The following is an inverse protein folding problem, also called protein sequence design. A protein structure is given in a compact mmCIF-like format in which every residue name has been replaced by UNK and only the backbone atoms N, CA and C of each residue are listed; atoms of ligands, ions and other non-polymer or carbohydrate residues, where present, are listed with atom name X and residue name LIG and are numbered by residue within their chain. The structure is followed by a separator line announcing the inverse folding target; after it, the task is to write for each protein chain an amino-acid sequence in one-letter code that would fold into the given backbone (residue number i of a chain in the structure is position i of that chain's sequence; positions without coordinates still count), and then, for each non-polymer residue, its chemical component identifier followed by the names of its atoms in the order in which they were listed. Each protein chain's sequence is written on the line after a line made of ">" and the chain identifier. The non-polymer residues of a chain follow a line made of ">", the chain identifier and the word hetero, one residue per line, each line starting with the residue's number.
data_IF_819516837242
#
_entry.id   IF_819516837242
#
_cell.length_a   1.000
_cell.length_b   1.000
_cell.length_c   1.000
_cell.angle_alpha   90.00
_cell.angle_beta   90.00
_cell.angle_gamma   90.00
#
_symmetry.space_group_name_H-M   'P 1'
#
loop_
_entity.id
_entity.type
_entity.pdbx_description
1 polymer ?
#
# COMPACT_ATOMS: atom_id res chain seq x y z
N UNK A 1 10.04 23.02 -18.54
CA UNK A 1 10.41 21.96 -17.53
C UNK A 1 11.46 21.30 -17.77
N UNK A 2 12.60 20.71 -16.47
CA UNK A 2 13.47 20.40 -16.91
C UNK A 2 13.63 19.13 -17.64
N UNK A 3 14.43 18.39 -18.60
CA UNK A 3 14.42 17.27 -19.14
C UNK A 3 13.94 15.86 -18.42
N UNK A 4 14.54 15.88 -17.07
CA UNK A 4 13.65 15.15 -16.43
C UNK A 4 12.25 14.90 -15.77
N UNK A 5 11.87 15.98 -15.86
CA UNK A 5 9.97 15.63 -15.30
C UNK A 5 9.67 15.74 -17.45
N UNK A 6 10.20 16.19 -17.76
CA UNK A 6 9.54 15.38 -19.88
C UNK A 6 9.82 14.43 -19.52
N UNK A 7 10.73 13.46 -19.18
CA UNK A 7 11.02 12.26 -19.55
C UNK A 7 10.06 11.12 -18.91
N UNK A 8 10.02 11.65 -17.42
CA UNK A 8 9.17 11.40 -16.80
C UNK A 8 7.70 11.42 -16.77
N UNK A 9 7.31 12.44 -17.42
CA UNK A 9 5.68 13.21 -18.21
C UNK A 9 5.52 12.02 -19.38
N UNK A 10 6.31 11.99 -20.22
CA UNK A 10 5.87 10.92 -21.55
C UNK A 10 5.96 9.37 -21.12
N UNK A 11 6.93 8.79 -19.90
CA UNK A 11 6.16 7.76 -19.81
C UNK A 11 5.36 7.27 -19.19
N UNK A 12 4.86 8.50 -18.25
CA UNK A 12 3.69 8.37 -17.24
C UNK A 12 2.38 8.52 -18.68
N UNK A 13 2.37 9.10 -19.39
CA UNK A 13 1.46 9.00 -20.59
C UNK A 13 1.42 7.95 -21.14
N UNK A 14 2.77 7.31 -21.70
CA UNK A 14 2.68 5.66 -22.45
C UNK A 14 1.58 4.87 -21.09
N UNK A 15 2.38 4.76 -19.88
CA UNK A 15 1.67 3.94 -18.97
C UNK A 15 0.15 4.05 -18.86
N UNK A 16 -0.57 5.33 -18.94
CA UNK A 16 -1.76 5.62 -18.70
C UNK A 16 -2.68 5.59 -19.92
N UNK A 17 -1.57 5.20 -21.13
CA UNK A 17 -2.54 4.60 -22.43
C UNK A 17 -2.34 3.35 -22.15
N UNK A 18 -1.49 2.51 -21.88
CA UNK A 18 -1.36 1.33 -21.84
C UNK A 18 -2.40 0.45 -20.71
N UNK A 19 -3.27 1.50 -19.48
CA UNK A 19 -3.87 1.05 -18.23
C UNK A 19 -5.58 1.47 -18.78
N UNK A 20 -5.48 2.83 -19.77
CA UNK A 20 -7.09 2.57 -19.76
C UNK A 20 -7.13 2.37 -21.36
N UNK A 21 -6.23 1.49 -22.26
CA UNK A 21 -6.45 0.92 -23.08
C UNK A 21 -7.76 -0.36 -22.83
N UNK A 22 -8.59 -0.11 -23.66
CA UNK A 22 -9.85 -0.86 -23.78
C UNK A 22 -11.04 -0.59 -22.72
N UNK A 23 -10.55 -0.14 -21.59
CA UNK A 23 -11.32 -0.36 -20.56
C UNK A 23 -12.81 0.55 -20.94
N UNK A 24 -13.08 1.44 -21.57
CA UNK A 24 -14.08 1.69 -22.11
C UNK A 24 -15.37 0.42 -22.59
N UNK A 25 -14.80 -0.80 -23.17
CA UNK A 25 -15.34 -2.27 -23.15
C UNK A 25 -15.24 -3.33 -21.94
N UNK A 26 -14.72 -2.74 -21.03
CA UNK A 26 -14.65 -3.82 -19.88
C UNK A 26 -15.47 -3.11 -18.67
N UNK A 27 -16.09 -4.44 -18.32
CA UNK A 27 -16.83 -4.25 -17.35
C UNK A 27 -16.33 -4.47 -16.54
N UNK A 28 -16.81 -4.73 -14.61
CA UNK A 28 -16.49 -4.56 -13.09
C UNK A 28 -15.97 -6.27 -13.63
N UNK A 29 -14.91 -6.75 -13.00
CA UNK A 29 -14.53 -8.32 -13.13
C UNK A 29 -14.69 -9.07 -12.39
N UNK A 30 -14.87 -8.43 -10.95
CA UNK A 30 -15.23 -9.19 -9.36
C UNK A 30 -15.90 -8.23 -8.41
N UNK A 31 -16.44 -9.30 -7.31
CA UNK A 31 -17.26 -8.70 -6.73
C UNK A 31 -16.99 -7.91 -5.90
N UNK A 32 -16.08 -7.46 -5.30
CA UNK A 32 -15.26 -6.30 -5.01
C UNK A 32 -14.77 -5.31 -5.81
N UNK A 33 -15.11 -5.54 -6.52
CA UNK A 33 -15.16 -3.84 -7.58
C UNK A 33 -16.93 -3.94 -7.82
N UNK A 34 -17.51 -4.67 -8.13
CA UNK A 34 -18.62 -4.26 -8.09
C UNK A 34 -19.47 -3.84 -6.56
N UNK A 35 -19.34 -4.64 -5.44
CA UNK A 35 -20.19 -4.10 -4.28
C UNK A 35 -19.31 -2.72 -3.56
N UNK A 36 -17.99 -2.45 -4.65
CA UNK A 36 -17.53 -1.03 -4.13
C UNK A 36 -18.45 -0.02 -4.88
N UNK A 37 -18.70 -0.15 -6.07
CA UNK A 37 -19.12 1.21 -7.39
C UNK A 37 -20.45 1.23 -6.34
N UNK A 38 -21.64 0.13 -6.15
CA UNK A 38 -22.70 0.19 -5.12
C UNK A 38 -22.27 1.34 -3.93
N UNK A 39 -21.70 0.51 -3.15
CA UNK A 39 -21.18 1.53 -1.63
C UNK A 39 -21.06 3.06 -2.09
N UNK A 40 -20.35 3.40 -3.25
CA UNK A 40 -20.10 5.01 -3.16
C UNK A 40 -21.36 5.33 -3.87
N UNK A 41 -21.75 4.61 -4.67
CA UNK A 41 -23.36 5.30 -4.98
C UNK A 41 -24.42 5.72 -3.93
N UNK A 42 -24.25 4.84 -3.26
CA UNK A 42 -25.17 4.62 -2.02
C UNK A 42 -24.75 6.19 -1.38
N UNK A 43 -23.49 6.26 -0.90
CA UNK A 43 -22.52 7.50 -0.03
C UNK A 43 -22.98 8.63 -0.91
N UNK A 44 -22.83 8.64 -2.35
CA UNK A 44 -23.14 9.64 -3.37
C UNK A 44 -24.79 10.47 -3.07
N UNK A 45 -25.68 9.29 -2.93
CA UNK A 45 -26.77 9.66 -2.23
C UNK A 45 -27.44 9.58 -1.37
N UNK A 46 -26.25 10.26 -0.19
CA UNK A 46 -26.05 10.47 1.21
C UNK A 46 -26.59 9.36 2.19
N UNK A 47 -26.96 7.77 1.58
CA UNK A 47 -27.05 6.53 2.08
C UNK A 47 -25.04 6.18 2.50
N UNK A 48 -25.49 6.39 4.18
CA UNK A 48 -24.04 6.10 4.67
C UNK A 48 -24.00 5.19 5.65
N UNK A 49 -24.69 3.75 5.38
CA UNK A 49 -24.91 2.50 5.49
C UNK A 49 -24.00 1.76 5.50
N UNK A 50 -23.48 1.44 4.65
CA UNK A 50 -22.02 0.43 4.17
C UNK A 50 -20.66 1.33 3.88
N UNK A 51 -20.64 3.17 4.43
CA UNK A 51 -19.99 3.86 4.78
C UNK A 51 -18.41 3.01 4.86
N UNK A 52 -18.35 2.36 5.95
CA UNK A 52 -17.72 1.56 6.73
C UNK A 52 -17.42 -0.39 6.42
N UNK A 53 -18.00 -0.11 5.16
CA UNK A 53 -17.84 -1.61 4.73
C UNK A 53 -16.12 -1.87 4.51
N UNK A 54 -15.52 -2.53 4.33
CA UNK A 54 -14.29 -2.89 4.18
C UNK A 54 -12.81 -2.70 5.44
N UNK A 55 -13.67 -1.57 6.20
CA UNK A 55 -12.41 -0.47 7.02
C UNK A 55 -11.85 0.58 6.04
N UNK A 56 -12.69 0.78 4.64
CA UNK A 56 -12.33 1.93 3.66
C UNK A 56 -13.22 3.49 3.53
N UNK A 57 -12.87 3.94 4.34
CA UNK A 57 -14.68 5.41 4.41
C UNK A 57 -14.04 6.28 3.66
N UNK A 58 -12.52 6.06 3.44
CA UNK A 58 -11.98 7.82 2.66
C UNK A 58 -11.98 6.95 1.12
N UNK A 59 -12.03 6.04 0.85
CA UNK A 59 -11.76 5.28 -0.72
C UNK A 59 -13.16 5.87 -0.93
N UNK A 60 -14.21 5.37 -0.13
CA UNK A 60 -15.78 6.05 -0.34
C UNK A 60 -16.18 7.11 -0.77
N UNK A 61 -15.30 7.66 0.09
CA UNK A 61 -15.21 9.72 0.22
C UNK A 61 -15.61 10.32 -1.10
N UNK A 62 -13.91 9.75 -1.46
CA UNK A 62 -13.25 10.81 -2.39
C UNK A 62 -13.95 10.18 -3.61
N UNK A 63 -13.85 9.00 -3.72
CA UNK A 63 -15.52 8.44 -5.15
C UNK A 63 -16.27 8.96 -4.86
N UNK A 64 -17.39 9.53 -4.19
CA UNK A 64 -18.59 9.70 -4.14
C UNK A 64 -18.99 11.28 -4.95
N UNK A 65 -18.20 12.19 -4.91
CA UNK A 65 -18.30 13.25 -6.18
C UNK A 65 -18.43 13.18 -7.55
N UNK A 66 -17.50 11.81 -7.87
CA UNK A 66 -17.53 11.42 -9.44
C UNK A 66 -18.26 10.69 -9.59
N UNK A 67 -19.31 10.15 -8.44
CA UNK A 67 -20.15 9.50 -8.97
C UNK A 67 -21.62 10.46 -8.68
N UNK A 68 -21.39 11.16 -8.41
CA UNK A 68 -22.42 12.29 -8.36
C UNK A 68 -22.59 13.16 -9.37
N UNK A 69 -20.88 12.89 -10.03
CA UNK A 69 -21.07 13.75 -11.47
C UNK A 69 -21.53 12.76 -13.06
N UNK A 70 -21.18 11.93 -12.40
CA UNK A 70 -21.86 10.65 -13.36
C UNK A 70 -21.73 9.46 -12.89
N UNK A 71 -23.07 8.49 -13.24
CA UNK A 71 -23.27 7.29 -12.33
C UNK A 71 -22.65 6.25 -13.05
N UNK A 72 -22.02 6.61 -14.11
CA UNK A 72 -21.31 5.45 -14.80
C UNK A 72 -20.27 4.90 -13.92
N UNK A 73 -20.31 3.66 -13.88
CA UNK A 73 -18.73 2.57 -13.31
C UNK A 73 -17.44 3.14 -14.19
N UNK A 74 -17.72 3.06 -15.45
CA UNK A 74 -16.67 3.77 -16.42
C UNK A 74 -15.82 4.72 -15.92
N UNK A 75 -16.21 6.13 -15.34
CA UNK A 75 -15.59 7.14 -14.52
C UNK A 75 -14.52 6.57 -13.31
N UNK A 76 -15.35 5.94 -12.73
CA UNK A 76 -14.68 5.76 -11.45
C UNK A 76 -13.44 4.74 -11.86
N UNK A 77 -13.39 3.59 -12.76
CA UNK A 77 -12.54 2.81 -12.95
C UNK A 77 -11.37 3.95 -13.90
N UNK A 78 -11.66 4.69 -14.88
CA UNK A 78 -10.66 5.68 -15.46
C UNK A 78 -9.93 6.48 -14.16
N UNK A 79 -10.90 7.09 -13.11
CA UNK A 79 -9.93 7.28 -12.23
C UNK A 79 -9.64 6.72 -11.27
N UNK A 80 -10.02 5.66 -10.97
CA UNK A 80 -8.72 4.60 -10.36
C UNK A 80 -7.62 4.31 -11.13
N UNK A 81 -7.50 3.89 -12.07
CA UNK A 81 -6.79 3.89 -13.13
C UNK A 81 -5.41 4.79 -13.09
N UNK A 82 -5.81 6.35 -13.51
CA UNK A 82 -5.21 7.45 -13.19
C UNK A 82 -4.68 7.78 -11.93
N UNK A 83 -5.51 7.33 -10.76
CA UNK A 83 -4.60 7.12 -9.15
C UNK A 83 -3.84 6.58 -9.26
N UNK A 84 -3.58 5.24 -10.09
CA UNK A 84 -2.07 4.34 -10.13
C UNK A 84 -1.20 4.43 -10.76
N UNK A 85 -1.80 5.12 -12.00
CA UNK A 85 -0.45 6.18 -12.75
C UNK A 85 0.14 7.00 -11.79
N UNK A 86 -0.33 7.94 -10.95
CA UNK A 86 0.16 8.71 -10.29
C UNK A 86 0.84 8.33 -9.09
N UNK A 87 0.74 7.27 -8.81
CA UNK A 87 1.18 6.02 -8.07
C UNK A 87 2.71 5.75 -8.25
N UNK A 88 2.10 4.79 -9.56
CA UNK A 88 3.88 4.39 -10.00
C UNK A 88 4.97 5.67 -9.84
N UNK A 89 3.90 7.14 -11.02
CA UNK A 89 5.07 7.74 -10.94
C UNK A 89 5.36 8.86 -9.86
N UNK A 90 4.59 8.90 -8.49
CA UNK A 90 5.40 9.35 -7.32
C UNK A 90 6.42 8.19 -6.69
N UNK A 91 5.88 7.08 -6.52
CA UNK A 91 6.96 6.15 -6.20
C UNK A 91 8.47 6.22 -6.52
N UNK A 92 8.48 5.93 -8.63
CA UNK A 92 9.66 6.16 -9.43
C UNK A 92 10.20 7.41 -9.14
N UNK A 93 9.48 8.75 -8.50
CA UNK A 93 10.50 9.65 -8.45
C UNK A 93 10.68 9.39 -7.35
N UNK A 94 10.21 8.91 -6.09
CA UNK A 94 10.93 8.87 -4.57
C UNK A 94 12.37 8.21 -5.25
N UNK A 95 12.24 6.80 -5.61
CA UNK A 95 13.23 5.81 -5.48
C UNK A 95 14.69 6.40 -7.02
N UNK A 96 14.05 7.18 -7.91
CA UNK A 96 14.97 7.53 -8.81
C UNK A 96 15.65 8.81 -8.34
N UNK A 97 15.24 9.67 -6.98
CA UNK A 97 15.62 10.76 -6.78
C UNK A 97 16.87 9.95 -5.34
N UNK A 98 16.10 9.61 -4.56
CA UNK A 98 17.06 8.68 -3.59
C UNK A 98 18.24 7.81 -3.60
N UNK A 99 17.77 6.99 -5.15
CA UNK A 99 19.09 6.28 -5.83
C UNK A 99 19.92 7.00 -6.82
N UNK A 100 19.45 8.08 -7.17
CA UNK A 100 20.50 8.93 -8.06
C UNK A 100 20.47 8.76 -9.33
N UNK A 101 19.54 8.05 -9.87
CA UNK A 101 18.98 7.69 -11.32
C UNK A 101 19.18 8.81 -11.93
N UNK A 102 19.62 8.37 -13.19
CA UNK A 102 19.27 9.04 -14.58
C UNK A 102 17.54 9.65 -15.25
N UNK A 103 17.88 10.27 -15.96
CA UNK A 103 16.20 10.71 -15.93
C UNK A 103 15.67 9.45 -16.91
N UNK A 104 16.81 8.93 -17.92
CA UNK A 104 16.24 7.94 -18.61
C UNK A 104 16.02 6.32 -18.02
N UNK A 105 17.05 6.53 -16.61
CA UNK A 105 16.59 5.08 -15.81
C UNK A 105 15.54 5.67 -14.90
N UNK A 106 15.46 6.86 -14.82
CA UNK A 106 13.74 7.26 -13.85
C UNK A 106 12.66 6.55 -14.71
N UNK A 107 12.89 7.04 -16.09
CA UNK A 107 11.50 6.86 -16.95
C UNK A 107 11.65 5.33 -17.21
N UNK A 108 12.64 4.64 -17.37
CA UNK A 108 12.78 3.18 -17.96
C UNK A 108 12.28 2.44 -16.28
N UNK A 109 12.20 2.99 -15.38
CA UNK A 109 11.48 2.04 -14.30
C UNK A 109 10.09 2.21 -13.95
N UNK A 110 9.44 3.72 -14.58
CA UNK A 110 7.60 3.82 -14.86
C UNK A 110 7.49 3.26 -15.86
N UNK A 111 8.24 2.84 -16.58
CA UNK A 111 7.41 2.35 -17.80
C UNK A 111 7.61 0.62 -17.38
N UNK A 112 8.21 0.45 -16.66
CA UNK A 112 8.97 -1.47 -16.12
C UNK A 112 7.63 -1.75 -14.90
N UNK A 113 7.78 -0.50 -13.92
CA UNK A 113 6.86 -0.66 -13.02
C UNK A 113 5.15 -0.65 -13.64
N UNK A 114 5.42 0.41 -14.14
CA UNK A 114 3.89 0.74 -14.89
C UNK A 114 3.11 -0.26 -15.91
N UNK A 115 3.78 -0.93 -16.73
CA UNK A 115 3.69 -2.25 -18.03
C UNK A 115 3.78 -3.40 -17.37
N UNK A 116 3.57 -3.46 -16.15
CA UNK A 116 3.31 -5.04 -15.21
C UNK A 116 2.11 -5.50 -15.40
N UNK A 117 2.10 -6.63 -15.90
CA UNK A 117 0.95 -6.90 -16.30
C UNK A 117 -0.01 -7.22 -15.28
N UNK A 118 0.53 -7.40 -13.44
CA UNK A 118 0.15 -7.50 -12.47
C UNK A 118 -0.89 -6.07 -12.08
N UNK A 119 0.39 -5.09 -11.63
CA UNK A 119 0.17 -4.20 -11.25
C UNK A 119 -1.16 -3.10 -12.42
N UNK A 120 -1.18 -3.90 -14.01
CA UNK A 120 -1.96 -3.04 -14.97
C UNK A 120 -3.61 -3.82 -14.65
N UNK A 121 -3.92 -4.88 -14.26
CA UNK A 121 -4.85 -5.58 -14.44
C UNK A 121 -5.70 -4.85 -13.04
N UNK A 122 -4.70 -4.83 -11.66
CA UNK A 122 -5.11 -4.31 -10.18
C UNK A 122 -5.36 -2.65 -10.53
N UNK A 123 -4.72 -1.93 -11.57
CA UNK A 123 -4.98 -0.47 -11.32
C UNK A 123 -6.34 -0.51 -12.39
N UNK A 124 -6.90 -1.22 -13.13
CA UNK A 124 -8.24 -1.39 -13.73
C UNK A 124 -9.22 -1.18 -13.29
N UNK A 125 -9.26 -2.33 -12.25
CA UNK A 125 -10.31 -3.11 -10.81
C UNK A 125 -10.92 -1.79 -10.07
N UNK A 126 -11.97 -1.84 -9.84
CA UNK A 126 -12.57 -0.55 -8.99
C UNK A 126 -12.47 -0.86 -7.34
N UNK A 127 -11.02 -1.10 -6.58
CA UNK A 127 -10.97 -1.38 -5.46
C UNK A 127 -9.84 -0.55 -5.23
N UNK A 128 -9.71 -1.08 -3.84
CA UNK A 128 -8.93 0.51 -3.22
C UNK A 128 -7.12 -0.10 -3.23
N UNK A 129 -6.81 -0.65 -3.97
CA UNK A 129 -5.32 -1.15 -4.63
C UNK A 129 -4.30 0.29 -5.24
N UNK A 130 -5.18 0.75 -5.92
CA UNK A 130 -4.14 2.08 -6.67
C UNK A 130 -4.27 2.86 -5.59
N UNK A 131 -5.41 3.47 -4.78
CA UNK A 131 -5.00 4.54 -3.69
C UNK A 131 -3.90 4.14 -2.49
N UNK A 132 -4.04 2.75 -2.13
CA UNK A 132 -3.16 2.02 -1.38
C UNK A 132 -1.82 2.05 -1.95
N UNK A 133 -1.87 1.95 -2.86
CA UNK A 133 0.08 2.32 -3.30
C UNK A 133 0.23 3.86 -3.56
N UNK A 134 -0.90 4.86 -3.70
CA UNK A 134 -0.35 5.95 -3.86
C UNK A 134 -0.06 7.10 -2.24
N UNK A 135 -1.03 6.00 -1.33
CA UNK A 135 -0.70 6.65 0.11
C UNK A 135 0.49 5.69 0.60
N UNK A 136 1.07 4.64 0.20
CA UNK A 136 2.21 4.02 0.92
C UNK A 136 3.02 4.82 0.14
N UNK A 137 3.28 4.85 -1.31
CA UNK A 137 4.54 5.65 -1.92
C UNK A 137 4.56 6.81 -1.20
N UNK A 138 3.75 7.91 -0.72
CA UNK A 138 3.66 8.46 0.26
C UNK A 138 4.42 8.70 1.60
N UNK A 139 3.90 7.71 2.40
CA UNK A 139 4.16 7.09 3.67
C UNK A 139 5.75 6.91 3.68
N UNK A 140 5.90 5.77 2.74
CA UNK A 140 7.53 5.48 2.30
C UNK A 140 8.70 6.92 2.21
N UNK A 141 8.12 7.99 1.10
CA UNK A 141 9.13 8.96 1.17
C UNK A 141 8.42 9.79 2.24
N UNK A 142 7.86 9.95 2.96
CA UNK A 142 7.59 10.98 4.43
C UNK A 142 8.19 10.47 5.31
N UNK A 143 8.14 9.14 5.48
CA UNK A 143 9.05 8.49 6.62
C UNK A 143 10.44 8.61 6.56
N UNK A 144 10.70 7.67 5.13
CA UNK A 144 12.56 8.07 4.69
C UNK A 144 12.91 9.68 5.07
N UNK A 145 12.34 10.75 4.90
CA UNK A 145 12.34 11.93 5.14
C UNK A 145 12.52 12.12 6.29
N UNK A 146 11.52 11.42 7.60
CA UNK A 146 11.79 11.63 8.72
C UNK A 146 13.11 11.14 8.94
N UNK A 147 13.39 9.69 8.91
CA UNK A 147 14.65 9.08 9.13
C UNK A 147 16.18 10.50 8.52
N UNK A 148 16.20 10.86 7.47
CA UNK A 148 17.16 11.67 7.08
C UNK A 148 17.14 12.99 7.53
N UNK A 149 15.79 13.65 8.46
CA UNK A 149 16.08 14.68 9.02
C UNK A 149 15.03 14.57 10.19
N UNK A 150 15.45 14.41 10.97
CA UNK A 150 14.88 14.02 12.68
C UNK A 150 14.31 14.99 13.11
N UNK A 151 12.92 15.68 12.96
CA UNK A 151 12.35 16.63 13.15
C UNK A 151 11.10 16.36 13.25
N UNK A 152 10.08 17.40 14.24
CA UNK A 152 8.51 17.02 14.76
C UNK A 152 8.03 17.21 13.16
N UNK A 153 8.21 18.19 12.24
CA UNK A 153 7.48 17.99 10.99
C UNK A 153 7.20 17.36 10.19
N UNK A 154 8.38 16.52 9.89
CA UNK A 154 8.67 15.03 8.95
C UNK A 154 8.15 13.97 9.66
N UNK A 155 7.89 13.97 11.28
CA UNK A 155 7.24 12.80 11.71
C UNK A 155 5.90 12.84 11.48
N UNK A 156 5.43 14.29 11.80
CA UNK A 156 3.98 14.27 11.66
C UNK A 156 3.31 14.69 10.29
N UNK A 157 4.41 14.68 9.21
CA UNK A 157 3.87 14.34 8.24
C UNK A 157 3.67 13.01 7.58
N UNK A 158 4.73 11.91 8.37
CA UNK A 158 4.51 10.75 8.16
C UNK A 158 3.20 10.13 8.55
N UNK A 159 3.62 10.94 10.02
CA UNK A 159 1.94 10.59 10.63
C UNK A 159 0.56 10.78 9.65
N UNK A 160 0.58 11.69 9.28
CA UNK A 160 -0.45 12.15 8.31
C UNK A 160 -0.69 11.37 7.40
N UNK A 161 0.15 10.89 6.31
CA UNK A 161 0.43 9.71 5.54
C UNK A 161 0.07 8.73 5.83
N UNK A 162 0.14 8.19 6.98
CA UNK A 162 -0.75 6.84 7.89
C UNK A 162 -1.82 6.66 8.23
N UNK A 163 -2.47 8.02 8.88
CA UNK A 163 -3.42 8.40 9.09
C UNK A 163 -4.61 8.34 7.93
N UNK A 164 -4.25 8.89 6.96
CA UNK A 164 -4.61 9.02 5.04
C UNK A 164 -4.94 7.32 5.11
N UNK A 165 -3.63 6.43 4.71
CA UNK A 165 -3.25 5.24 5.07
C UNK A 165 -4.70 4.66 5.60
N UNK A 166 -4.56 4.59 7.11
CA UNK A 166 -5.41 3.90 7.54
C UNK A 166 -7.15 4.28 7.20
N UNK A 167 -7.48 5.94 7.18
CA UNK A 167 -8.74 5.80 7.00
C UNK A 167 -8.94 5.79 5.10
N UNK A 168 -8.01 5.30 4.53
CA UNK A 168 -8.41 4.81 3.31
C UNK A 168 -8.66 3.37 3.29
N UNK A 169 -8.02 2.50 4.21
CA UNK A 169 -7.79 0.99 3.90
C UNK A 169 -7.12 0.38 5.32
N UNK A 170 -7.90 0.10 6.72
CA UNK A 170 -7.54 -0.43 7.29
C UNK A 170 -6.30 -1.28 7.39
N UNK A 171 -5.56 -2.13 6.27
CA UNK A 171 -4.86 -2.58 5.62
C UNK A 171 -3.21 -1.89 6.72
N UNK A 172 -3.39 -0.18 6.18
CA UNK A 172 -2.43 0.56 7.08
C UNK A 172 -2.31 -0.42 8.23
N UNK A 173 -2.68 -0.13 9.02
CA UNK A 173 -2.34 -0.82 10.30
C UNK A 173 -0.76 -1.76 10.16
N UNK A 174 -1.10 -2.37 9.85
CA UNK A 174 0.15 -3.50 9.46
C UNK A 174 1.23 -2.97 9.23
N UNK A 175 1.40 -1.90 8.67
CA UNK A 175 2.57 -0.72 8.71
C UNK A 175 3.34 -0.24 10.23
N UNK A 176 1.93 -0.37 10.57
CA UNK A 176 2.95 0.17 12.16
C UNK A 176 4.25 -0.04 12.71
N UNK A 177 3.74 -1.94 13.01
CA UNK A 177 4.80 -2.61 13.57
C UNK A 177 6.27 -2.10 12.69
N UNK A 178 5.89 -2.10 11.70
CA UNK A 178 7.22 -1.32 10.85
C UNK A 178 7.93 -0.30 10.78
N UNK A 179 7.11 0.61 11.15
CA UNK A 179 7.14 2.06 11.89
C UNK A 179 7.91 1.37 12.95
N UNK A 180 7.17 1.41 13.93
CA UNK A 180 7.81 0.90 15.57
C UNK A 180 9.19 0.29 15.47
N UNK A 181 9.55 -0.72 14.26
CA UNK A 181 10.75 -1.21 14.11
C UNK A 181 11.96 -0.36 13.68
N UNK A 182 11.31 0.61 12.96
CA UNK A 182 12.49 1.76 12.42
C UNK A 182 12.61 2.51 13.73
N UNK A 183 11.40 3.28 14.47
CA UNK A 183 11.86 4.26 15.19
C UNK A 183 12.46 3.39 16.60
N UNK A 184 12.59 1.83 16.49
CA UNK A 184 13.59 1.18 17.86
C UNK A 184 15.24 1.10 17.03
N UNK A 185 15.37 1.40 15.82
CA UNK A 185 15.95 1.03 14.78
C UNK A 185 17.41 2.68 14.78
N UNK A 186 16.18 3.66 14.89
CA UNK A 186 16.65 4.74 14.52
C UNK A 186 17.10 5.74 15.91
N UNK A 187 16.48 4.97 17.13
CA UNK A 187 17.04 5.35 18.31
C UNK A 187 17.21 6.90 18.77
N UNK A 188 16.71 7.95 17.66
CA UNK A 188 16.81 9.09 18.37
C UNK A 188 16.05 9.70 19.37
N UNK A 189 14.87 9.28 19.80
CA UNK A 189 13.94 9.33 20.54
C UNK A 189 13.01 10.77 20.20
N UNK A 190 13.36 10.91 19.24
CA UNK A 190 12.31 11.70 18.63
C UNK A 190 10.47 11.70 18.92
N UNK A 191 10.12 10.76 18.70
CA UNK A 191 8.57 10.08 19.18
C UNK A 191 8.37 10.70 21.25
N UNK A 192 9.23 10.26 21.91
CA UNK A 192 9.50 9.91 22.92
C UNK A 192 9.70 11.80 23.67
N UNK A 193 10.07 12.46 22.98
CA UNK A 193 10.63 13.92 23.20
C UNK A 193 9.54 14.89 22.83
N UNK A 194 8.93 15.59 24.08
CA UNK A 194 8.30 17.11 24.36
C UNK A 194 6.77 16.67 23.64
N UNK A 195 6.26 15.81 24.02
CA UNK A 195 4.90 15.57 23.74
C UNK A 195 4.72 14.94 22.32
N UNK A 196 5.33 15.00 21.70
CA UNK A 196 5.35 14.35 19.88
C UNK A 196 4.38 13.37 20.18
N UNK A 197 4.72 12.22 21.29
CA UNK A 197 3.89 10.88 20.98
C UNK A 197 2.51 11.41 21.36
N UNK A 198 1.64 12.39 21.84
CA UNK A 198 0.43 12.79 22.05
C UNK A 198 -0.13 13.32 20.62
N UNK A 199 0.93 14.23 20.05
CA UNK A 199 0.57 14.23 18.59
C UNK A 199 0.45 13.71 17.59
N UNK A 200 1.31 12.42 17.15
CA UNK A 200 1.03 11.61 16.69
C UNK A 200 -0.07 10.77 16.95
N UNK A 201 -0.28 10.28 18.64
CA UNK A 201 -1.62 9.73 18.48
C UNK A 201 -2.72 10.37 17.77
N UNK A 202 -3.04 12.02 18.61
CA UNK A 202 -4.11 12.41 18.41
C UNK A 202 -4.50 12.68 16.39
N UNK A 203 -3.48 13.31 15.89
CA UNK A 203 -3.23 12.67 14.48
C UNK A 203 -4.05 11.77 13.93
N UNK A 204 -3.49 10.40 14.67
CA UNK A 204 -3.62 8.66 14.37
C UNK A 204 -5.24 8.61 14.56
N UNK A 205 -5.80 9.39 16.06
CA UNK A 205 -6.98 9.12 16.64
C UNK A 205 -8.12 9.99 15.92
N UNK A 206 -7.56 10.90 15.05
CA UNK A 206 -8.30 11.61 14.63
C UNK A 206 -9.75 11.26 13.76
N UNK A 207 -9.41 11.04 12.42
CA UNK A 207 -9.65 9.50 11.72
C UNK A 207 -11.22 8.74 12.66
N UNK A 208 -10.37 7.96 13.77
CA UNK A 208 -11.53 7.38 14.69
C UNK A 208 -12.50 8.22 15.30
N UNK A 209 -12.38 9.46 15.45
CA UNK A 209 -13.03 10.00 16.55
C UNK A 209 -14.52 10.77 15.09
N UNK A 210 -13.31 11.81 14.13
CA UNK A 210 -14.26 11.94 13.37
C UNK A 210 -15.41 11.20 12.73
N UNK A 211 -14.93 10.19 12.21
CA UNK A 211 -15.48 9.16 11.17
C UNK A 211 -17.14 8.07 12.52
N UNK A 212 -15.86 8.16 13.93
CA UNK A 212 -16.94 7.38 14.98
C UNK A 212 -18.43 8.71 15.03
N UNK A 213 -17.70 9.84 15.55
CA UNK A 213 -19.05 10.69 15.58
C UNK A 213 -19.72 10.75 14.47
N UNK A 214 -19.42 10.79 13.32
CA UNK A 214 -20.30 10.74 11.72
C UNK A 214 -21.35 9.29 12.11
N UNK A 215 -20.35 8.30 12.12
CA UNK A 215 -21.35 6.94 12.44
C UNK A 215 -22.55 6.99 13.32
N UNK A 216 -22.09 7.64 14.48
CA UNK A 216 -23.16 7.77 15.54
C UNK A 216 -24.40 8.96 15.46
N UNK A 217 -23.97 9.70 15.09
CA UNK A 217 -25.18 10.85 14.36
C UNK A 217 -25.52 10.55 13.06
N UNK A 218 -25.16 9.38 12.37
CA UNK A 218 -25.86 8.99 11.25
C UNK A 218 -26.40 7.35 11.80
N UNK A 219 -26.74 7.04 13.30
CA UNK A 219 -27.52 5.82 13.70
C UNK A 219 -27.12 4.57 13.07
N UNK A 220 -25.80 4.60 12.79
CA UNK A 220 -25.28 3.13 12.65
C UNK A 220 -25.77 2.00 12.98
N UNK A 221 -25.87 0.70 12.92
CA UNK A 221 -25.73 -0.51 13.96
C UNK A 221 -24.18 -0.60 14.75
N UNK A 222 -23.75 -0.88 15.92
CA UNK A 222 -22.60 -0.99 17.04
C UNK A 222 -22.13 -1.44 15.73
N UNK A 223 -21.97 -2.80 15.28
CA UNK A 223 -21.68 -3.42 14.39
C UNK A 223 -20.59 -2.48 12.86
N UNK A 224 -21.51 -1.75 12.73
CA UNK A 224 -21.15 -1.27 11.69
C UNK A 224 -20.66 0.16 11.72
N UNK A 225 -20.44 0.60 12.83
CA UNK A 225 -19.54 1.69 13.20
C UNK A 225 -17.92 1.05 13.39
N UNK A 226 -17.45 2.42 12.52
CA UNK A 226 -15.80 2.62 12.53
C UNK A 226 -14.76 1.62 13.16
N UNK A 227 -14.88 2.23 14.43
CA UNK A 227 -14.03 1.21 15.73
C UNK A 227 -14.64 -0.13 15.30
N UNK A 228 -15.64 -0.58 15.82
CA UNK A 228 -16.41 -1.89 15.61
C UNK A 228 -15.94 -2.90 14.51
N UNK A 229 -15.78 -2.11 12.67
CA UNK A 229 -15.34 -2.49 12.23
C UNK A 229 -13.92 -3.11 12.15
N UNK A 230 -13.14 -2.45 12.96
CA UNK A 230 -11.61 -2.86 13.23
C UNK A 230 -11.93 -3.84 14.44
N UNK A 231 -12.76 -3.87 15.10
CA UNK A 231 -12.60 -5.11 16.11
C UNK A 231 -13.00 -6.33 15.65
N UNK A 232 -13.94 -6.19 14.84
CA UNK A 232 -14.81 -7.10 13.93
C UNK A 232 -13.97 -8.08 12.88
N UNK A 233 -13.04 -7.15 11.80
CA UNK A 233 -11.73 -7.60 11.45
C UNK A 233 -10.45 -8.42 12.58
N UNK A 234 -10.03 -7.78 13.33
CA UNK A 234 -9.21 -8.64 14.02
C UNK A 234 -9.57 -9.65 15.06
N UNK A 235 -10.74 -10.04 15.34
CA UNK A 235 -11.39 -10.84 16.13
C UNK A 235 -12.82 -11.65 15.31
N UNK A 236 -12.44 -12.19 13.54
CA UNK A 236 -13.55 -13.00 12.83
C UNK A 236 -13.13 -14.50 13.21
N UNK A 237 -14.44 -14.61 13.76
CA UNK A 237 -14.98 -15.86 14.64
C UNK A 237 -15.52 -17.05 13.50
N UNK A 238 -15.78 -16.61 12.30
CA UNK A 238 -15.84 -16.93 11.34
C UNK A 238 -14.83 -18.00 10.95
N UNK A 239 -14.92 -19.34 10.50
CA UNK A 239 -13.77 -19.94 9.74
C UNK A 239 -13.30 -19.48 8.21
N UNK A 240 -12.46 -19.17 8.00
CA UNK A 240 -11.83 -19.53 6.77
C UNK A 240 -12.56 -20.55 5.69
N UNK A 241 -12.63 -20.85 4.15
CA UNK A 241 -12.75 -21.61 3.66
C UNK A 241 -11.26 -22.83 3.79
N UNK A 242 -10.52 -22.92 4.76
CA UNK A 242 -9.40 -23.75 5.37
C UNK A 242 -9.72 -24.20 6.93
N UNK A 243 -10.95 -23.68 7.15
CA UNK A 243 -11.31 -24.00 8.63
C UNK A 243 -10.99 -22.75 9.77
N UNK A 244 -10.09 -21.96 9.83
CA UNK A 244 -9.02 -21.14 9.97
C UNK A 244 -10.00 -20.11 10.51
N UNK A 245 -9.95 -19.97 11.93
CA UNK A 245 -10.71 -18.77 12.73
C UNK A 245 -9.62 -17.58 13.09
N UNK A 246 -9.77 -16.64 13.09
CA UNK A 246 -8.90 -15.38 13.60
C UNK A 246 -8.18 -14.70 12.48
N UNK A 247 -7.16 -13.68 13.00
CA UNK A 247 -6.25 -13.41 12.07
C UNK A 247 -4.97 -13.55 12.02
N UNK A 248 -4.57 -14.42 13.25
CA UNK A 248 -3.10 -15.48 13.16
C UNK A 248 -2.77 -16.38 13.59
N UNK A 249 -2.01 -16.79 12.53
CA UNK A 249 -1.55 -18.02 12.45
C UNK A 249 -0.07 -18.36 11.87
N UNK A 250 0.61 -18.58 12.82
CA UNK A 250 2.33 -18.89 13.01
C UNK A 250 2.50 -19.72 11.89
N UNK A 251 3.14 -19.55 10.31
CA UNK A 251 3.72 -20.61 9.54
C UNK A 251 4.26 -19.98 8.70
N UNK A 252 6.08 -19.96 9.39
CA UNK A 252 7.08 -19.49 9.23
C UNK A 252 7.64 -20.37 7.40
N UNK A 253 7.22 -21.53 7.24
CA UNK A 253 7.84 -22.16 6.52
C UNK A 253 7.09 -22.24 5.04
N UNK A 254 5.64 -21.53 5.33
CA UNK A 254 5.12 -21.66 4.26
C UNK A 254 5.44 -20.61 2.63
N UNK A 255 6.56 -19.49 3.28
CA UNK A 255 7.03 -18.52 2.14
C UNK A 255 8.31 -19.82 1.79
N UNK A 256 8.75 -20.36 2.66
CA UNK A 256 9.54 -21.06 2.00
C UNK A 256 9.26 -22.11 0.48
N UNK A 257 8.15 -22.76 1.08
CA UNK A 257 7.26 -23.54 0.21
C UNK A 257 6.77 -23.13 -0.85
N UNK A 258 6.25 -21.67 -0.37
CA UNK A 258 5.19 -21.13 -1.80
C UNK A 258 6.31 -20.71 -2.58
N UNK A 259 7.64 -19.80 -2.45
CA UNK A 259 9.08 -19.31 -3.03
C UNK A 259 9.47 -20.19 -3.94
N UNK A 260 9.84 -21.69 -3.50
CA UNK A 260 9.88 -22.82 -4.15
C UNK A 260 9.28 -23.21 -4.76
N UNK A 261 7.69 -23.22 -4.77
CA UNK A 261 6.44 -24.47 -5.47
C UNK A 261 5.75 -23.43 -6.33
N UNK A 262 5.82 -21.87 -6.38
CA UNK A 262 5.39 -21.06 -7.45
C UNK A 262 5.68 -20.38 -7.83
N UNK A 263 7.43 -20.07 -7.43
CA UNK A 263 8.37 -18.72 -7.40
C UNK A 263 9.43 -19.11 -8.28
N UNK A 264 10.58 -18.22 -8.68
CA UNK A 264 11.64 -18.87 -8.94
C UNK A 264 12.49 -18.88 -7.95
N UNK A 265 13.16 -20.16 -8.09
CA UNK A 265 14.33 -20.72 -6.53
C UNK A 265 15.33 -19.46 -6.46
N UNK A 266 15.67 -18.42 -7.48
CA UNK A 266 16.69 -17.83 -7.45
C UNK A 266 15.99 -16.48 -6.40
N UNK A 267 14.79 -16.05 -6.71
CA UNK A 267 14.22 -15.21 -5.41
C UNK A 267 14.60 -15.57 -3.94
N UNK A 268 14.08 -16.86 -3.69
CA UNK A 268 14.51 -17.29 -2.31
C UNK A 268 16.16 -17.31 -1.81
N UNK A 269 17.48 -17.67 -3.18
CA UNK A 269 18.48 -17.72 -3.09
C UNK A 269 18.81 -16.26 -2.73
N UNK A 270 18.27 -15.19 -3.63
CA UNK A 270 18.61 -13.79 -3.00
C UNK A 270 18.12 -13.57 -1.33
N UNK A 271 16.50 -13.79 -1.12
CA UNK A 271 16.44 -13.58 -0.20
C UNK A 271 17.46 -13.52 1.56
N UNK A 272 17.81 -15.26 1.26
CA UNK A 272 18.97 -15.37 2.46
C UNK A 272 20.55 -15.11 1.94
N UNK A 273 21.16 -14.63 0.48
CA UNK A 273 21.84 -14.70 0.45
C UNK A 273 22.11 -12.59 0.47
N UNK A 274 20.91 -11.92 0.52
CA UNK A 274 21.11 -10.70 0.88
C UNK A 274 21.82 -9.87 2.18
N UNK A 275 20.91 -10.62 3.23
CA UNK A 275 21.40 -10.22 4.45
C UNK A 275 23.28 -10.53 4.59
N UNK A 276 23.64 -11.43 4.02
CA UNK A 276 24.99 -11.62 4.42
C UNK A 276 26.25 -10.83 3.13
N UNK A 277 25.49 -11.20 1.61
CA UNK A 277 26.48 -9.46 1.04
C UNK A 277 26.36 -8.30 1.49
N UNK A 278 25.16 -8.01 2.01
CA UNK A 278 24.98 -6.67 2.79
C UNK A 278 25.08 -6.32 3.87
N UNK A 279 25.43 -7.00 4.55
CA UNK A 279 25.73 -7.21 6.05
C UNK A 279 26.66 -5.95 6.54
N UNK A 280 27.01 -5.45 5.81
CA UNK A 280 28.14 -4.01 6.38
C UNK A 280 27.00 -2.66 6.02
N UNK A 281 26.19 -2.92 4.90
CA UNK A 281 25.08 -1.98 4.54
C UNK A 281 23.59 -1.93 5.55
N UNK A 282 24.11 -3.21 6.06
CA UNK A 282 22.11 -3.49 6.22
C UNK A 282 22.79 -3.51 8.19
N UNK A 283 23.68 -3.65 8.64
CA UNK A 283 23.93 -3.71 10.16
C UNK A 283 25.17 -3.28 10.59
N UNK A 284 26.19 -2.44 9.68
CA UNK A 284 27.04 -1.80 10.37
C UNK A 284 27.57 -0.35 10.31
N UNK A 285 26.70 0.21 9.01
CA UNK A 285 26.71 1.70 9.09
C UNK A 285 25.12 2.12 9.54
N UNK A 286 24.95 2.25 10.95
CA UNK A 286 23.59 2.45 11.46
C UNK A 286 23.49 3.86 11.78
N UNK A 287 24.44 5.17 11.39
CA UNK A 287 24.61 6.30 11.62
C UNK A 287 23.70 7.43 10.38
N UNK A 288 23.48 6.99 9.17
CA UNK A 288 22.81 7.61 8.01
C UNK A 288 21.85 6.20 7.33
N UNK A 289 20.83 6.97 6.73
CA UNK A 289 19.75 6.41 6.22
C UNK A 289 20.04 6.03 4.91
N UNK A 290 19.98 4.84 4.28
CA UNK A 290 20.10 4.13 3.43
C UNK A 290 18.63 4.01 2.84
N UNK A 291 18.29 4.60 1.22
CA UNK A 291 16.92 3.62 0.40
C UNK A 291 17.51 2.40 0.55
N UNK A 292 18.09 1.65 0.57
CA UNK A 292 18.72 -0.19 -0.01
C UNK A 292 18.18 -0.74 1.79
N UNK A 293 18.40 -0.11 2.73
CA UNK A 293 18.18 -0.67 3.98
C UNK A 293 16.79 -0.29 4.40
N UNK A 294 16.79 0.81 3.98
CA UNK A 294 15.02 1.28 4.45
C UNK A 294 14.36 0.18 3.78
N UNK A 295 14.36 -0.09 2.75
CA UNK A 295 13.49 -0.87 1.79
C UNK A 295 13.98 -2.33 2.04
N UNK A 296 15.24 -2.70 2.80
CA UNK A 296 15.28 -3.98 3.48
C UNK A 296 14.57 -4.18 4.46
N UNK A 297 14.69 -3.68 5.79
CA UNK A 297 13.34 -3.13 6.95
C UNK A 297 12.27 -3.64 6.41
N UNK A 298 11.68 -2.50 5.59
CA UNK A 298 10.43 -2.98 5.00
C UNK A 298 10.29 -4.78 4.54
N UNK A 299 11.07 -5.00 3.63
CA UNK A 299 11.12 -6.42 3.09
C UNK A 299 10.81 -7.15 4.09
N UNK A 300 11.98 -7.43 4.88
CA UNK A 300 12.10 -8.19 6.35
C UNK A 300 11.00 -8.38 7.14
N UNK A 301 10.26 -6.71 7.66
CA UNK A 301 9.22 -6.74 8.57
C UNK A 301 7.68 -7.21 7.70
N UNK A 302 7.61 -7.32 6.34
CA UNK A 302 6.33 -7.37 5.79
C UNK A 302 6.57 -8.82 5.66
N UNK A 303 7.44 -9.61 5.39
CA UNK A 303 7.57 -10.81 4.96
C UNK A 303 7.04 -12.00 7.10
N UNK A 304 7.87 -10.94 7.77
CA UNK A 304 7.83 -11.85 9.09
C UNK A 304 6.16 -11.48 9.40
N UNK A 305 5.26 -10.63 9.37
CA UNK A 305 4.53 -10.06 9.46
C UNK A 305 3.55 -11.07 8.71
N UNK A 306 3.42 -11.49 7.75
CA UNK A 306 3.20 -12.09 6.34
C UNK A 306 3.05 -13.64 7.33
N UNK A 307 4.31 -14.10 7.77
CA UNK A 307 4.09 -15.26 8.33
C UNK A 307 3.43 -15.65 9.40
N UNK A 308 2.92 -14.25 9.95
CA UNK A 308 2.51 -14.72 10.84
C UNK A 308 0.29 -14.76 11.11
N UNK A 309 0.03 -14.15 10.14
CA UNK A 309 -1.40 -13.97 9.38
C UNK A 309 -1.61 -14.89 8.88
N UNK A 310 -3.40 -15.28 9.17
CA UNK A 310 -4.09 -16.52 8.85
C UNK A 310 -3.92 -16.08 6.81
N UNK A 311 -3.72 -16.96 6.48
CA UNK A 311 -3.60 -16.60 4.59
C UNK A 311 -4.63 -17.68 4.22
N UNK A 312 -5.37 -16.98 3.85
CA UNK A 312 -6.70 -17.07 2.75
C UNK A 312 -5.94 -18.24 1.21
N UNK A 313 -7.05 -19.33 1.48
CA UNK A 313 -6.63 -19.75 0.46
C UNK A 313 -7.19 -19.23 -1.17
N UNK A 314 -6.59 -18.06 -1.44
CA UNK A 314 -7.11 -17.13 -2.09
C UNK A 314 -5.56 -17.75 -3.31
N UNK A 315 -6.37 -18.94 -4.29
CA UNK A 315 -5.65 -19.20 -5.56
C UNK A 315 -6.22 -18.43 -6.39
N UNK A 316 -5.37 -17.42 -6.77
CA UNK A 316 -5.25 -16.48 -8.22
C UNK A 316 -4.01 -15.75 -8.90
N UNK A 317 -3.90 -17.00 -9.19
CA UNK A 317 -2.34 -16.92 -10.45
C UNK A 317 -1.31 -15.14 -10.23
N UNK A 318 0.00 -16.18 -9.98
CA UNK A 318 1.03 -16.23 -10.99
C UNK A 318 0.96 -16.03 -12.24
N UNK A 319 1.70 -15.45 -12.64
CA UNK A 319 2.58 -14.75 -14.28
C UNK A 319 2.91 -14.01 -14.59
N UNK A 320 4.28 -12.93 -14.17
CA UNK A 320 5.05 -12.22 -15.10
C UNK A 320 5.68 -11.39 -14.38
N UNK A 321 6.89 -11.69 -13.83
CA UNK A 321 8.12 -10.81 -13.55
C UNK A 321 9.57 -11.44 -13.60
N UNK A 322 9.89 -12.11 -14.29
CA UNK A 322 10.83 -13.14 -14.40
C UNK A 322 11.53 -13.07 -15.83
N UNK A 323 12.53 -11.85 -15.98
CA UNK A 323 13.71 -11.84 -16.99
C UNK A 323 14.10 -10.68 -16.63
N UNK A 324 15.48 -10.68 -16.52
CA UNK A 324 17.00 -10.06 -16.00
C UNK A 324 17.49 -9.41 -14.86
N UNK A 325 18.69 -9.12 -14.60
CA UNK A 325 19.28 -9.01 -13.49
C UNK A 325 19.22 -7.94 -12.66
N UNK A 326 18.49 -7.84 -11.79
CA UNK A 326 18.80 -6.83 -10.75
C UNK A 326 18.52 -6.82 -9.50
N UNK A 327 19.47 -7.34 -8.41
CA UNK A 327 18.59 -7.92 -6.90
C UNK A 327 18.24 -6.66 -6.07
N UNK A 328 18.08 -5.31 -6.75
CA UNK A 328 17.18 -4.08 -5.82
C UNK A 328 16.13 -3.90 -6.64
N UNK A 329 15.99 -4.36 -7.60
CA UNK A 329 14.96 -3.88 -8.28
C UNK A 329 13.68 -4.80 -7.90
N UNK A 330 14.27 -6.27 -8.05
CA UNK A 330 13.50 -7.79 -7.80
C UNK A 330 12.88 -7.37 -5.90
N UNK A 331 13.81 -6.73 -5.25
CA UNK A 331 13.13 -6.45 -4.28
C UNK A 331 12.32 -5.34 -3.94
N UNK A 332 11.72 -4.37 -5.10
CA UNK A 332 11.03 -3.47 -5.43
C UNK A 332 9.67 -4.21 -6.27
N UNK A 333 10.31 -4.96 -7.26
CA UNK A 333 8.91 -5.71 -7.68
C UNK A 333 8.58 -6.77 -6.61
N UNK A 334 9.19 -7.88 -6.08
CA UNK A 334 8.55 -8.15 -4.85
C UNK A 334 8.32 -7.30 -3.87
N UNK A 335 8.83 -6.28 -3.31
CA UNK A 335 8.30 -5.32 -2.34
C UNK A 335 6.90 -4.68 -2.73
N UNK A 336 6.18 -4.56 -4.71
CA UNK A 336 5.66 -4.48 -5.13
C UNK A 336 3.86 -4.95 -4.57
N UNK A 337 4.52 -6.51 -5.54
CA UNK A 337 4.12 -8.18 -5.21
C UNK A 337 3.52 -8.45 -4.32
N UNK A 338 4.43 -8.30 -3.02
CA UNK A 338 4.10 -8.51 -1.94
C UNK A 338 3.52 -7.80 -1.04
N UNK A 339 3.78 -6.72 -1.70
CA UNK A 339 2.92 -5.05 -0.72
C UNK A 339 1.49 -5.84 -1.50
N UNK A 340 1.02 -6.63 -1.89
CA UNK A 340 -0.22 -6.74 -3.29
C UNK A 340 -1.12 -7.79 -3.08
N UNK A 341 0.09 -8.84 -3.12
CA UNK A 341 -0.81 -10.47 -2.90
C UNK A 341 -1.60 -10.81 -1.72
N UNK A 342 -1.43 -9.74 -0.95
CA UNK A 342 -2.04 -10.27 0.68
C UNK A 342 -2.31 -8.74 1.15
N UNK A 343 -2.52 -7.39 -0.31
CA UNK A 343 -3.23 -6.16 0.51
C UNK A 343 -3.91 -5.94 -0.47
#
# INVERSE_FOLDING_TARGET
>A
MNQRSWLLFLALLVVAAVRLYGLAGAALPDYDSVYNWQTVQEVASGNLTHLFHQGAPLFYLVFAPLAWLGGNFHILQYANALLAVAAVGNLAAFVGREARLSAWQTAGLVLFIGTSVFLTFSGRDFTMNSGNLLLFAGLLRAYYRRLQTPNRQSLLRASIWLMLGISFNYRFLFTVPILVAFELLAADGLLLRRGNAWRVLAVLAAPFVVLGLVSWLVELPLQRQWPAVYYGLIMRGEPNLAGNVGIFRFDMLYYIYFLRDFEVPLVLLTLLITPVLWRRELFQQLRQPNLVRYLAVWGYCFLAGMSVLIKAPAGSCWLTACSTPWPFLACVDWFLVACWAYW
#
